data_IF_261537156896
#
_entry.id   IF_261537156896
#
_cell.length_a   1.000
_cell.length_b   1.000
_cell.length_c   1.000
_cell.angle_alpha   90.00
_cell.angle_beta   90.00
_cell.angle_gamma   90.00
#
_symmetry.space_group_name_H-M   'P 1'
#
loop_
_entity.id
_entity.type
_entity.pdbx_description
1 polymer ?
#
# COMPACT_ATOMS: atom_id res chain seq x y z
N UNK A 1 25.44 6.14 -6.77
CA UNK A 1 25.62 5.24 -5.74
C UNK A 1 23.94 5.02 -5.35
N UNK A 2 23.52 3.63 -5.85
CA UNK A 2 22.27 3.32 -5.44
C UNK A 2 21.92 3.76 -3.97
N UNK A 3 20.64 4.22 -3.64
CA UNK A 3 20.26 4.52 -2.59
C UNK A 3 19.74 3.29 -1.52
N UNK A 4 20.59 3.29 -0.30
CA UNK A 4 20.46 1.93 0.31
C UNK A 4 18.69 1.98 0.25
N UNK A 5 18.18 1.03 0.84
CA UNK A 5 16.29 0.67 0.85
C UNK A 5 16.09 1.35 2.22
N UNK A 6 15.47 2.14 2.42
CA UNK A 6 15.10 2.59 3.49
C UNK A 6 14.94 1.68 4.17
N UNK A 7 15.39 0.85 5.96
CA UNK A 7 14.79 -0.29 6.40
C UNK A 7 13.76 0.39 7.28
N UNK A 8 12.87 1.03 7.04
CA UNK A 8 12.16 1.68 8.43
C UNK A 8 10.84 0.47 8.00
N UNK A 9 10.92 -0.44 8.92
CA UNK A 9 9.49 -1.47 8.94
C UNK A 9 8.55 -0.08 8.88
N UNK A 10 7.06 -0.16 8.38
CA UNK A 10 6.07 0.66 8.56
C UNK A 10 6.13 0.31 10.17
N UNK A 11 5.10 1.38 10.80
CA UNK A 11 4.64 1.31 11.77
C UNK A 11 3.45 0.25 12.12
N UNK A 12 4.29 -0.77 12.54
CA UNK A 12 3.30 -2.14 12.18
C UNK A 12 2.30 -1.87 13.41
N UNK A 13 1.26 -1.99 12.91
CA UNK A 13 0.11 -2.48 13.75
C UNK A 13 -0.51 -3.99 12.98
N UNK A 14 -0.20 -5.24 14.00
CA UNK A 14 -0.37 -6.30 13.76
C UNK A 14 -1.76 -6.50 14.54
N UNK A 15 -2.46 -6.82 13.60
CA UNK A 15 -3.99 -7.63 13.40
C UNK A 15 -4.13 -8.59 12.54
N UNK A 16 -4.38 -9.70 13.36
CA UNK A 16 -4.64 -11.13 13.04
C UNK A 16 -5.55 -11.57 11.88
N UNK A 17 -5.62 -12.72 12.15
CA UNK A 17 -6.67 -13.28 10.36
C UNK A 17 -7.67 -12.27 10.15
N UNK A 18 -7.43 -12.08 8.72
CA UNK A 18 -8.54 -11.10 8.09
C UNK A 18 -9.83 -11.70 7.82
N UNK A 19 -10.97 -11.59 8.05
CA UNK A 19 -12.07 -11.98 7.64
C UNK A 19 -12.56 -11.80 6.04
N UNK A 20 -12.37 -12.90 5.60
CA UNK A 20 -12.49 -12.88 3.94
C UNK A 20 -13.90 -12.45 3.96
N UNK A 21 -14.29 -11.10 3.07
CA UNK A 21 -15.37 -10.27 2.54
C UNK A 21 -16.37 -11.57 2.29
N UNK A 22 -17.29 -11.51 2.31
CA UNK A 22 -17.96 -12.40 1.65
C UNK A 22 -18.28 -12.91 0.06
N UNK A 23 -17.94 -14.52 0.03
CA UNK A 23 -18.03 -15.22 -1.40
C UNK A 23 -16.01 -15.40 -1.60
N UNK A 24 -15.38 -16.39 -0.69
CA UNK A 24 -14.53 -16.84 -1.17
C UNK A 24 -13.49 -16.49 -1.55
N UNK A 25 -12.88 -15.25 -1.95
CA UNK A 25 -11.91 -14.78 -3.09
C UNK A 25 -10.39 -14.03 -1.86
N UNK A 26 -9.82 -14.35 -2.18
CA UNK A 26 -8.43 -14.41 -1.31
C UNK A 26 -8.18 -12.81 -2.35
N UNK A 27 -7.52 -12.05 -1.65
CA UNK A 27 -6.81 -10.93 -1.94
C UNK A 27 -5.66 -10.25 -1.75
N UNK A 28 -4.44 -10.68 -2.46
CA UNK A 28 -3.25 -10.15 -1.52
C UNK A 28 -3.37 -8.84 -1.41
N UNK A 29 -4.16 -7.73 -1.66
CA UNK A 29 -4.40 -6.03 -1.86
C UNK A 29 -5.68 -5.65 -1.26
N UNK A 30 -6.02 -5.05 -0.27
CA UNK A 30 -7.57 -4.77 0.40
C UNK A 30 -7.57 -3.36 0.92
N UNK A 31 -8.48 -2.84 0.19
CA UNK A 31 -8.57 -1.52 0.43
C UNK A 31 -9.82 -1.65 2.11
N UNK A 32 -9.52 -0.56 2.64
CA UNK A 32 -10.25 -0.41 3.68
C UNK A 32 -11.15 0.73 3.78
N UNK A 33 -10.89 1.48 3.03
CA UNK A 33 -11.67 3.00 2.79
C UNK A 33 -10.76 4.25 3.11
N UNK A 34 -9.67 3.96 4.18
CA UNK A 34 -8.68 4.60 4.64
C UNK A 34 -7.23 4.40 4.44
N UNK A 35 -7.63 3.36 4.23
CA UNK A 35 -5.89 2.23 4.26
C UNK A 35 -5.68 1.32 3.45
N UNK A 36 -4.58 0.80 3.39
CA UNK A 36 -4.49 -0.57 2.01
C UNK A 36 -3.56 -1.52 3.10
N UNK A 37 -4.45 -2.64 2.92
CA UNK A 37 -3.53 -3.71 3.73
C UNK A 37 -3.28 -4.58 2.47
N UNK A 38 -1.76 -4.97 2.81
CA UNK A 38 -0.72 -5.46 1.63
C UNK A 38 -0.39 -7.28 2.35
N UNK A 39 -0.28 -8.13 2.11
CA UNK A 39 0.31 -8.89 2.32
C UNK A 39 1.81 -9.24 1.52
N UNK A 40 2.95 -9.70 2.39
CA UNK A 40 4.14 -9.44 2.59
C UNK A 40 4.63 -10.96 1.80
N UNK A 41 4.91 -10.62 0.53
CA UNK A 41 5.20 -11.95 -0.64
C UNK A 41 6.48 -12.16 0.01
N UNK A 42 7.73 -11.52 0.51
CA UNK A 42 8.48 -12.00 0.68
C UNK A 42 9.02 -13.26 1.73
N UNK A 43 7.94 -12.75 2.73
CA UNK A 43 7.77 -14.21 4.11
C UNK A 43 7.09 -15.14 3.62
N UNK A 44 6.18 -15.06 2.70
CA UNK A 44 5.40 -16.37 2.13
C UNK A 44 6.79 -17.31 1.47
N UNK A 45 6.37 -18.85 1.88
CA UNK A 45 5.75 -19.63 2.65
C UNK A 45 5.69 -19.38 4.13
N UNK A 46 6.70 -18.62 4.78
CA UNK A 46 7.43 -19.20 5.87
C UNK A 46 6.79 -18.63 7.03
N UNK A 47 5.83 -17.69 6.56
CA UNK A 47 4.77 -16.15 7.75
C UNK A 47 3.86 -15.91 6.75
N UNK A 48 2.65 -15.71 6.88
CA UNK A 48 1.92 -14.95 6.70
C UNK A 48 1.64 -13.83 7.07
N UNK A 49 2.18 -12.73 6.97
CA UNK A 49 2.52 -11.46 6.98
C UNK A 49 1.51 -10.07 6.82
N UNK A 50 0.78 -9.12 7.12
CA UNK A 50 -0.51 -8.09 6.78
C UNK A 50 0.14 -6.88 7.13
N UNK A 51 0.48 -6.00 6.60
CA UNK A 51 1.00 -4.69 6.57
C UNK A 51 -0.12 -3.87 6.41
N UNK A 52 -0.51 -2.79 7.03
CA UNK A 52 -1.34 -1.90 7.08
C UNK A 52 -1.05 -0.91 6.82
N UNK A 53 -1.22 -0.22 6.01
CA UNK A 53 -0.81 1.16 5.62
C UNK A 53 -1.58 2.21 5.19
N UNK A 54 -1.53 3.72 5.84
CA UNK A 54 -2.59 4.96 5.17
C UNK A 54 -1.77 6.27 4.45
N UNK A 55 -0.44 5.56 4.52
CA UNK A 55 0.60 6.57 3.56
C UNK A 55 0.93 5.49 2.35
N UNK A 56 0.91 6.28 1.29
CA UNK A 56 1.02 6.12 -0.47
C UNK A 56 2.43 5.97 -0.40
N UNK A 57 3.19 6.49 0.27
CA UNK A 57 4.39 6.20 0.42
C UNK A 57 5.10 4.52 0.49
N UNK A 58 4.71 4.54 1.37
CA UNK A 58 5.09 3.15 1.73
C UNK A 58 4.45 1.78 1.28
N UNK A 59 3.29 2.05 0.57
CA UNK A 59 3.28 0.91 -0.75
C UNK A 59 3.97 1.15 -1.68
N UNK A 60 4.55 2.22 -2.38
CA UNK A 60 5.90 2.52 -3.42
C UNK A 60 6.72 1.85 -2.76
N UNK A 61 7.46 1.78 -1.78
CA UNK A 61 8.00 1.09 -0.94
C UNK A 61 7.77 -0.36 -1.32
N UNK A 62 6.94 -0.58 -0.84
CA UNK A 62 6.40 -2.24 -0.93
C UNK A 62 6.42 -2.58 -2.28
N UNK A 63 6.18 -1.85 -3.54
CA UNK A 63 6.40 -2.33 -4.70
C UNK A 63 7.73 -2.50 -5.48
N UNK A 64 8.17 -1.79 -4.35
CA UNK A 64 9.73 -1.30 -4.78
C UNK A 64 10.73 -2.50 -4.15
N UNK A 65 10.50 -3.16 -2.61
CA UNK A 65 10.90 -3.74 -2.35
C UNK A 65 10.52 -5.16 -2.41
N UNK A 66 9.75 -5.55 -3.46
CA UNK A 66 9.30 -6.60 -4.04
C UNK A 66 8.21 -7.50 -2.85
N UNK A 67 7.71 -6.84 -1.97
CA UNK A 67 6.59 -6.75 -1.16
C UNK A 67 5.08 -7.08 -2.35
N UNK A 68 5.31 -6.68 -2.98
CA UNK A 68 4.10 -6.07 -3.66
C UNK A 68 4.81 -6.70 -5.30
N UNK A 69 4.43 -7.47 -6.01
CA UNK A 69 5.12 -7.97 -7.44
C UNK A 69 3.87 -8.78 -7.81
N UNK A 70 4.01 -8.83 -9.40
CA UNK A 70 3.31 -9.80 -10.15
C UNK A 70 2.93 -7.94 -10.90
N UNK A 71 2.32 -8.06 -12.17
CA UNK A 71 1.79 -6.58 -13.02
C UNK A 71 0.32 -6.44 -12.65
N UNK A 72 -0.51 -7.23 -11.81
CA UNK A 72 -1.73 -6.68 -11.76
C UNK A 72 -2.41 -6.48 -10.26
N UNK A 73 -1.03 -6.66 -9.14
CA UNK A 73 -1.04 -6.63 -8.10
C UNK A 73 -0.12 -5.06 -8.27
N UNK A 74 1.05 -4.59 -8.58
CA UNK A 74 1.42 -3.73 -9.21
C UNK A 74 0.11 -2.53 -9.06
N UNK A 75 -0.30 -2.28 -10.67
CA UNK A 75 -1.33 -1.82 -11.01
C UNK A 75 -2.51 -1.72 -9.80
N UNK A 76 -2.68 -2.51 -9.15
CA UNK A 76 -4.21 -2.29 -8.07
C UNK A 76 -2.81 -1.66 -6.90
N UNK A 77 -2.17 -1.82 -6.83
CA UNK A 77 -1.33 -0.92 -5.39
C UNK A 77 -0.79 0.23 -6.19
N UNK A 78 -0.52 0.72 -6.84
CA UNK A 78 -0.43 2.05 -7.96
C UNK A 78 -1.67 3.03 -7.51
N UNK A 79 -2.54 2.17 -8.23
CA UNK A 79 -4.08 3.09 -7.71
C UNK A 79 -4.47 3.33 -6.46
N UNK A 80 -4.51 2.09 -5.44
CA UNK A 80 -4.60 2.62 -3.99
C UNK A 80 -3.93 3.67 -3.35
N UNK A 81 -2.40 3.85 -3.96
CA UNK A 81 -1.23 4.65 -3.74
C UNK A 81 -1.60 6.56 -4.41
N UNK A 82 -2.29 5.96 -5.51
CA UNK A 82 -3.04 7.40 -5.77
C UNK A 82 -4.70 8.29 -5.08
N UNK A 83 -4.51 7.01 -5.06
CA UNK A 83 -6.05 7.28 -4.04
C UNK A 83 -5.71 7.67 -2.51
N UNK A 84 -5.05 7.30 -1.54
CA UNK A 84 -3.98 7.57 -0.53
C UNK A 84 -3.55 8.96 -1.03
N UNK A 85 -3.04 9.43 -1.89
CA UNK A 85 -2.23 10.78 -2.10
C UNK A 85 -3.37 11.67 -2.32
N UNK A 86 -4.27 11.60 -2.73
CA UNK A 86 -5.84 12.39 -2.81
C UNK A 86 -6.16 12.44 -1.70
N UNK A 87 -6.31 12.16 -0.70
CA UNK A 87 -7.09 11.86 0.68
C UNK A 87 -6.34 13.00 1.33
N UNK A 88 -4.73 12.48 1.38
CA UNK A 88 -4.14 13.13 1.78
C UNK A 88 -4.03 14.82 1.72
N UNK A 89 -4.09 15.05 0.28
CA UNK A 89 -3.73 16.48 -0.31
C UNK A 89 -5.39 17.25 0.08
N UNK A 90 -6.35 16.17 0.14
CA UNK A 90 -7.85 16.92 0.08
C UNK A 90 -7.95 17.51 1.44
N UNK A 91 -7.05 16.60 2.62
CA UNK A 91 -7.08 17.16 4.16
C UNK A 91 -5.65 18.58 4.39
N UNK A 92 -4.87 18.27 3.26
CA UNK A 92 -3.77 19.78 3.69
C UNK A 92 -3.79 20.75 2.23
N UNK A 93 -4.45 21.05 1.78
CA UNK A 93 -4.08 21.97 0.74
C UNK A 93 -5.22 22.78 0.09
N UNK A 94 -4.95 24.13 0.38
CA UNK A 94 -5.27 25.36 -0.67
C UNK A 94 -5.55 25.24 -2.43
N UNK A 95 -4.73 24.25 -2.42
CA UNK A 95 -4.96 23.95 -3.98
C UNK A 95 -5.01 22.09 -4.44
N UNK A 96 -6.05 22.10 -5.30
CA UNK A 96 -6.98 20.90 -5.58
C UNK A 96 -5.49 19.78 -5.73
N UNK A 97 -6.27 18.22 -6.00
CA UNK A 97 -5.16 17.03 -6.01
C UNK A 97 -4.70 17.22 -7.45
N UNK A 98 -5.74 18.22 -8.29
CA UNK A 98 -5.80 18.21 -9.59
C UNK A 98 -4.24 18.75 -10.16
N UNK A 99 -3.70 20.01 -9.33
CA UNK A 99 -3.02 21.14 -9.65
C UNK A 99 -1.36 20.49 -8.74
N UNK A 100 -1.34 19.69 -8.04
CA UNK A 100 0.18 18.65 -7.72
C UNK A 100 -0.31 17.38 -8.61
N UNK A 101 -1.19 16.78 -8.97
CA UNK A 101 -0.80 15.91 -10.07
C UNK A 101 -0.28 16.09 -11.22
N UNK A 102 -0.65 17.50 -11.90
CA UNK A 102 -0.18 18.17 -12.68
C UNK A 102 1.68 18.45 -12.85
N UNK A 103 2.20 18.37 -11.50
CA UNK A 103 3.62 18.81 -11.22
C UNK A 103 4.38 17.47 -11.08
N UNK A 104 3.62 16.48 -11.15
CA UNK A 104 4.42 15.13 -11.65
C UNK A 104 5.30 14.49 -12.49
#
# INVERSE_FOLDING_TARGET
MPKKPSAHPPHIKQEGKVALNGAGEFSPIIWTGSSVRLIDQTRLPMEELWVETSDYREIVGAIRDMMVRGAPAIGIAGAYSLALAAMELSRTANGGFYDELGKA
#
